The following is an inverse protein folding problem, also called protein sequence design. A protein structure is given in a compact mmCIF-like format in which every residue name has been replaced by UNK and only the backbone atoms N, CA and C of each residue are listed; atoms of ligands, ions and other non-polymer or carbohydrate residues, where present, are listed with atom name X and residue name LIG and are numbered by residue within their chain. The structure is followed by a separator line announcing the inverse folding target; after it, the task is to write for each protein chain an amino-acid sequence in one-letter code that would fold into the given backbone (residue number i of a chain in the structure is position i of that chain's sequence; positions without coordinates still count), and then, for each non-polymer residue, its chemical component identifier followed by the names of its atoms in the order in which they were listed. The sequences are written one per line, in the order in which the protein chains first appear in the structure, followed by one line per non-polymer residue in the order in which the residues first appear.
data_IF_548800794742
#
_entry.id   IF_548800794742
#
_cell.length_a   1.000
_cell.length_b   1.000
_cell.length_c   1.000
_cell.angle_alpha   90.00
_cell.angle_beta   90.00
_cell.angle_gamma   90.00
#
_symmetry.space_group_name_H-M   'P 1'
#
loop_
_entity.id
_entity.type
_entity.pdbx_description
1 polymer ?
#
# COMPACT_ATOMS: atom_id res chain seq x y z
N UNK A 1 13.91 29.02 3.91
CA UNK A 1 14.04 28.18 3.52
C UNK A 1 12.93 27.42 2.85
N UNK A 2 13.19 26.77 1.35
CA UNK A 2 12.44 26.13 0.57
C UNK A 2 12.06 24.88 1.26
N UNK A 3 10.70 24.70 0.82
CA UNK A 3 9.32 23.45 1.53
C UNK A 3 10.27 22.91 0.24
N UNK A 4 10.28 21.24 0.53
CA UNK A 4 11.58 20.42 0.11
C UNK A 4 10.40 19.00 -0.31
N UNK A 5 9.53 18.84 0.96
CA UNK A 5 8.47 17.81 0.58
C UNK A 5 7.24 17.98 1.25
N UNK A 6 5.96 17.76 0.99
CA UNK A 6 4.65 17.01 1.11
C UNK A 6 4.88 16.33 1.91
N UNK A 7 4.03 15.55 3.25
CA UNK A 7 4.15 14.46 3.37
C UNK A 7 2.48 13.80 3.39
N UNK A 8 1.78 13.36 2.68
CA UNK A 8 0.37 13.39 2.18
C UNK A 8 -0.07 11.79 2.93
N UNK A 9 -0.53 12.29 4.53
CA UNK A 9 -1.32 10.90 4.89
C UNK A 9 -2.55 10.91 4.51
N UNK A 10 -3.73 9.49 3.88
CA UNK A 10 -4.94 9.49 4.00
C UNK A 10 -5.39 8.85 5.31
N UNK A 11 -6.63 9.21 5.75
CA UNK A 11 -7.13 8.67 6.74
C UNK A 11 -8.80 8.66 6.96
N UNK A 12 -8.79 7.39 7.21
CA UNK A 12 -10.34 7.05 7.41
C UNK A 12 -11.15 6.58 8.62
N UNK A 13 -11.88 7.39 9.95
CA UNK A 13 -12.24 6.94 11.21
C UNK A 13 -11.05 6.45 12.11
N UNK A 14 -9.64 6.04 11.56
CA UNK A 14 -8.33 5.56 12.76
C UNK A 14 -7.61 6.94 13.61
N UNK A 15 -8.48 7.26 14.25
CA UNK A 15 -7.69 8.60 14.85
C UNK A 15 -6.40 8.58 15.57
N UNK A 16 -6.45 7.18 16.57
CA UNK A 16 -5.33 6.76 17.23
C UNK A 16 -4.31 6.54 16.39
N UNK A 17 -4.35 5.72 15.06
CA UNK A 17 -2.88 5.46 14.15
C UNK A 17 -2.59 6.34 13.34
N UNK A 18 -3.47 7.68 12.91
CA UNK A 18 -3.23 8.66 12.46
C UNK A 18 -2.23 9.65 13.67
N UNK A 19 -2.89 9.80 14.31
CA UNK A 19 -1.93 10.49 15.45
C UNK A 19 -0.17 10.02 15.82
N UNK A 20 -0.32 8.26 15.52
CA UNK A 20 0.66 7.77 15.90
C UNK A 20 1.59 7.84 14.64
N UNK A 21 1.52 7.68 13.74
CA UNK A 21 1.80 8.18 11.96
C UNK A 21 2.27 9.60 11.95
N UNK A 22 1.46 10.85 11.74
CA UNK A 22 1.59 11.80 12.05
C UNK A 22 2.58 12.59 13.11
N UNK A 23 2.83 11.84 14.38
CA UNK A 23 3.91 12.28 15.37
C UNK A 23 5.03 11.43 14.78
N UNK A 24 5.47 10.46 14.40
CA UNK A 24 6.42 9.84 14.05
C UNK A 24 7.42 10.40 12.79
N UNK A 25 6.31 11.31 12.03
CA UNK A 25 6.89 12.07 10.97
C UNK A 25 7.50 13.28 11.42
N UNK A 26 6.91 14.12 12.35
CA UNK A 26 6.80 15.39 13.06
C UNK A 26 8.17 15.22 13.99
N UNK A 27 8.62 14.40 14.68
CA UNK A 27 9.80 13.67 15.35
C UNK A 27 10.83 13.33 14.41
N UNK A 28 11.02 13.10 13.57
CA UNK A 28 11.39 12.74 12.62
C UNK A 28 12.54 13.23 12.00
N UNK A 29 11.44 14.80 11.00
CA UNK A 29 11.76 16.05 10.48
C UNK A 29 12.86 16.97 10.95
N UNK A 30 12.45 17.15 12.71
CA UNK A 30 13.25 17.44 13.10
C UNK A 30 14.96 17.15 13.49
N UNK A 31 15.71 16.10 13.20
CA UNK A 31 16.86 15.66 13.39
C UNK A 31 17.31 16.21 12.80
N UNK A 32 16.85 16.97 11.26
CA UNK A 32 17.69 16.71 10.40
C UNK A 32 17.45 18.08 9.82
N UNK A 33 16.02 19.02 9.90
CA UNK A 33 16.15 20.42 9.46
C UNK A 33 15.22 20.60 8.35
N UNK A 34 15.00 19.50 7.92
CA UNK A 34 14.57 19.19 6.08
C UNK A 34 12.64 20.06 6.65
N UNK A 35 12.60 21.12 6.17
CA UNK A 35 11.62 21.92 5.45
C UNK A 35 10.54 21.44 4.91
N UNK A 36 9.45 20.60 5.44
CA UNK A 36 8.45 19.78 4.96
C UNK A 36 7.03 20.20 5.70
N UNK A 37 6.11 19.96 5.04
CA UNK A 37 4.73 20.02 5.50
C UNK A 37 3.91 18.64 5.72
N UNK A 38 3.19 18.44 6.26
CA UNK A 38 1.91 17.30 6.77
C UNK A 38 0.61 17.70 6.00
N UNK A 39 0.18 16.67 4.86
CA UNK A 39 -1.34 17.17 4.37
C UNK A 39 -1.90 15.66 4.62
N UNK A 40 -2.92 15.88 5.61
CA UNK A 40 -3.82 15.19 6.16
C UNK A 40 -5.04 15.12 5.39
N UNK A 41 -5.04 13.67 4.51
CA UNK A 41 -6.25 13.84 3.65
C UNK A 41 -7.65 13.30 4.19
N UNK A 42 -8.31 13.89 5.18
CA UNK A 42 -9.46 13.07 5.88
C UNK A 42 -10.64 12.17 4.88
N UNK A 43 -10.96 11.34 4.98
CA UNK A 43 -11.68 10.29 3.72
C UNK A 43 -12.96 10.33 4.63
N UNK A 44 -12.96 10.82 6.36
CA UNK A 44 -14.57 10.50 6.96
C UNK A 44 -15.40 11.44 6.55
N UNK A 45 -16.52 11.24 6.89
CA UNK A 45 -17.85 12.23 6.81
C UNK A 45 -17.61 13.62 7.77
N UNK A 46 -17.17 12.93 8.36
CA UNK A 46 -16.85 13.99 10.06
C UNK A 46 -15.74 14.51 10.08
N UNK A 47 -14.56 14.49 9.71
CA UNK A 47 -13.54 15.82 9.78
C UNK A 47 -13.19 14.63 11.14
N UNK A 48 -12.78 13.65 11.33
CA UNK A 48 -11.92 13.00 12.62
C UNK A 48 -11.16 13.67 13.08
N UNK A 49 -10.13 14.00 11.95
CA UNK A 49 -8.57 14.43 12.23
C UNK A 49 -8.21 16.09 12.55
N UNK A 50 -9.61 16.50 12.81
CA UNK A 50 -9.48 18.11 12.92
C UNK A 50 -9.30 18.76 14.42
N UNK A 51 -9.41 17.62 15.19
CA UNK A 51 -8.82 17.99 17.37
C UNK A 51 -7.53 17.40 16.70
N UNK A 52 -7.07 16.57 16.15
CA UNK A 52 -5.21 15.84 16.01
C UNK A 52 -4.85 17.69 15.29
N UNK A 53 -5.13 17.96 13.84
CA UNK A 53 -4.87 19.13 13.54
C UNK A 53 -4.53 20.38 14.20
N UNK A 54 -5.79 20.54 14.75
CA UNK A 54 -5.87 22.03 15.70
C UNK A 54 -4.71 21.84 16.56
N UNK A 55 -4.75 20.62 17.68
CA UNK A 55 -3.83 20.59 18.50
C UNK A 55 -2.18 20.43 17.91
N UNK A 56 -1.80 19.80 16.99
CA UNK A 56 -0.23 20.00 16.27
C UNK A 56 -0.40 21.30 15.98
N UNK A 57 -0.73 21.84 15.28
CA UNK A 57 -0.98 23.27 15.13
C UNK A 57 -0.72 24.81 15.75
N UNK A 58 -1.67 24.41 17.08
CA UNK A 58 -1.51 25.19 18.17
C UNK A 58 0.35 24.62 18.81
N UNK A 59 1.28 23.74 18.59
CA UNK A 59 1.91 23.38 19.08
C UNK A 59 3.37 23.90 17.84
N UNK A 60 2.65 24.58 16.89
CA UNK A 60 3.15 25.20 15.76
C UNK A 60 4.24 24.22 14.75
N UNK A 61 3.13 23.03 14.83
CA UNK A 61 4.05 22.00 13.60
C UNK A 61 3.16 22.50 12.50
N UNK A 62 3.69 22.32 11.50
CA UNK A 62 3.65 21.94 9.61
C UNK A 62 2.52 21.19 9.25
N UNK A 63 1.22 21.31 10.11
CA UNK A 63 0.28 20.04 9.41
C UNK A 63 -1.08 20.71 9.30
N UNK A 64 -1.85 20.90 8.00
CA UNK A 64 -3.06 20.41 8.09
C UNK A 64 -3.75 19.73 7.46
N UNK A 65 -4.86 19.78 7.79
CA UNK A 65 -6.20 18.57 6.92
C UNK A 65 -6.89 19.40 5.80
N UNK A 66 -7.37 18.95 5.13
CA UNK A 66 -8.19 18.97 3.98
C UNK A 66 -8.91 17.65 3.66
N UNK A 67 -10.91 17.92 3.79
CA UNK A 67 -11.82 17.01 3.22
C UNK A 67 -11.60 16.59 1.85
N UNK A 68 -11.83 14.95 1.90
CA UNK A 68 -11.79 14.31 0.94
C UNK A 68 -12.91 13.04 0.95
N UNK A 69 -14.49 13.48 1.00
CA UNK A 69 -15.19 12.96 0.64
C UNK A 69 -15.65 12.66 -0.80
N UNK A 70 -16.58 11.66 -1.15
CA UNK A 70 -17.05 10.50 -0.22
C UNK A 70 -15.83 9.65 -0.16
N UNK A 71 -15.96 8.63 0.86
CA UNK A 71 -14.84 7.84 1.16
C UNK A 71 -14.44 7.18 0.16
N UNK A 72 -12.92 7.08 -0.58
CA UNK A 72 -12.35 6.35 -1.23
C UNK A 72 -11.41 6.96 -1.64
N UNK A 73 -10.03 6.02 -1.51
CA UNK A 73 -8.57 5.86 -1.03
C UNK A 73 -8.16 7.11 -2.19
N UNK A 74 -8.75 6.72 -3.65
CA UNK A 74 -8.17 7.52 -4.63
C UNK A 74 -8.75 8.96 -4.45
N UNK A 75 -10.08 8.72 -3.96
CA UNK A 75 -10.12 10.48 -3.34
C UNK A 75 -9.77 11.39 -2.71
N UNK A 76 -9.12 10.99 -1.66
CA UNK A 76 -8.26 11.23 -0.68
C UNK A 76 -7.04 11.56 -1.36
N UNK A 77 -6.06 10.27 -2.26
CA UNK A 77 -4.68 10.40 -2.53
C UNK A 77 -4.97 11.66 -3.20
N UNK A 78 -5.45 11.49 -4.36
CA UNK A 78 -5.93 13.07 -5.22
C UNK A 78 -6.73 14.16 -4.41
N UNK A 79 -6.94 14.27 -3.75
CA UNK A 79 -7.16 15.47 -2.43
C UNK A 79 -5.96 16.04 -1.86
N UNK A 80 -5.27 15.00 -1.27
CA UNK A 80 -3.62 15.56 -0.69
C UNK A 80 -3.15 15.98 -1.46
N UNK A 81 -2.62 14.94 -2.70
CA UNK A 81 -2.50 16.04 -3.81
C UNK A 81 -2.18 17.35 -4.55
N UNK A 82 -3.64 17.98 -4.53
CA UNK A 82 -3.93 19.26 -4.76
C UNK A 82 -3.48 19.87 -3.97
N UNK A 83 -3.44 19.57 -2.44
CA UNK A 83 -3.23 20.29 -1.46
C UNK A 83 -1.52 20.79 -1.17
N UNK A 84 -1.03 19.23 -1.78
CA UNK A 84 0.80 19.39 -1.32
C UNK A 84 1.38 20.40 -2.00
N UNK A 85 2.30 21.02 -1.48
CA UNK A 85 2.95 22.48 -1.92
C UNK A 85 4.57 22.33 -2.57
N UNK A 86 4.86 21.23 -1.81
CA UNK A 86 6.66 20.40 -2.25
C UNK A 86 6.40 20.71 -3.65
N UNK A 87 7.90 20.57 -4.28
CA UNK A 87 8.23 19.62 -5.19
C UNK A 87 8.24 18.02 -4.97
N UNK A 88 8.21 17.81 -4.24
CA UNK A 88 8.20 15.99 -3.62
C UNK A 88 7.14 15.96 -2.66
N UNK A 89 6.35 14.86 -3.28
CA UNK A 89 5.37 14.64 -2.44
C UNK A 89 5.82 12.72 -2.03
N UNK A 90 6.17 12.80 -0.65
CA UNK A 90 5.87 11.99 0.51
C UNK A 90 4.43 11.14 0.61
N UNK A 91 4.35 10.03 0.45
CA UNK A 91 2.86 9.24 0.83
C UNK A 91 3.49 8.31 1.98
N UNK A 92 2.55 8.61 3.02
CA UNK A 92 2.45 7.63 3.85
C UNK A 92 1.12 7.40 4.31
N UNK A 93 0.81 5.85 4.58
CA UNK A 93 -0.49 5.21 5.02
C UNK A 93 -0.58 5.51 6.70
N UNK A 94 -2.15 5.72 6.86
CA UNK A 94 -2.26 6.18 8.70
C UNK A 94 -1.82 5.35 9.52
N UNK A 95 -1.63 4.10 9.11
CA UNK A 95 -1.40 2.70 10.25
C UNK A 95 0.55 2.32 10.22
N UNK A 96 0.77 3.47 9.37
CA UNK A 96 2.56 3.19 9.24
C UNK A 96 3.10 4.34 10.70
N UNK A 97 4.22 3.77 10.73
CA UNK A 97 5.47 4.50 11.71
C UNK A 97 6.46 5.14 11.13
N UNK A 98 7.43 6.14 11.00
CA UNK A 98 8.57 6.37 10.41
C UNK A 98 9.99 5.69 10.26
N UNK A 99 10.73 4.94 11.09
CA UNK A 99 12.17 5.01 11.06
C UNK A 99 13.00 5.63 10.98
N UNK A 100 13.95 6.13 12.19
CA UNK A 100 14.62 7.27 11.90
C UNK A 100 15.44 7.79 10.29
N UNK A 101 15.33 8.51 10.12
CA UNK A 101 15.67 9.53 9.08
C UNK A 101 15.16 9.12 7.58
N UNK A 102 13.80 8.87 7.72
CA UNK A 102 12.88 8.21 6.75
C UNK A 102 12.86 9.08 5.71
N UNK A 103 12.38 10.62 6.06
CA UNK A 103 12.61 11.42 4.85
C UNK A 103 13.35 12.05 4.08
N UNK A 104 14.67 11.88 5.32
CA UNK A 104 16.13 12.17 4.71
C UNK A 104 16.73 11.20 3.13
N UNK A 105 16.60 10.37 3.85
CA UNK A 105 16.55 9.17 3.06
C UNK A 105 16.23 9.31 1.64
N UNK A 106 14.63 9.32 1.86
CA UNK A 106 14.25 9.84 -0.02
C UNK A 106 14.55 11.16 -0.30
N UNK A 107 14.94 11.86 0.36
CA UNK A 107 15.49 13.07 -0.26
C UNK A 107 16.46 12.60 -0.92
N UNK A 108 17.41 12.53 0.07
CA UNK A 108 18.90 11.94 -0.25
C UNK A 108 19.00 10.84 -1.98
N UNK A 109 18.10 10.34 -1.87
CA UNK A 109 18.41 9.12 -3.07
C UNK A 109 17.48 9.93 -3.98
N UNK A 110 16.27 10.31 -4.18
CA UNK A 110 15.65 11.44 -4.98
C UNK A 110 16.65 12.46 -5.51
N UNK A 111 17.72 13.17 -5.05
CA UNK A 111 18.52 13.65 -5.38
C UNK A 111 19.69 13.12 -6.18
N UNK A 112 19.95 11.98 -5.30
CA UNK A 112 21.24 11.11 -6.14
C UNK A 112 20.93 10.68 -7.39
N UNK A 113 19.49 9.91 -7.32
CA UNK A 113 19.41 9.29 -8.62
C UNK A 113 18.75 9.85 -9.96
N UNK A 114 17.83 11.02 -9.33
CA UNK A 114 17.44 11.71 -10.35
C UNK A 114 15.90 10.91 -10.46
N UNK A 115 15.43 9.83 -9.74
CA UNK A 115 14.37 9.29 -10.13
C UNK A 115 13.11 9.77 -9.83
N UNK A 116 11.81 9.22 -10.83
CA UNK A 116 10.40 10.17 -10.33
C UNK A 116 10.18 9.63 -9.56
N UNK A 117 10.52 8.17 -8.67
CA UNK A 117 9.61 7.57 -7.31
C UNK A 117 10.49 6.99 -6.78
N UNK A 118 10.58 6.95 -5.61
CA UNK A 118 11.22 6.28 -4.35
C UNK A 118 10.60 5.66 -3.80
N UNK A 119 10.59 3.89 -3.46
CA UNK A 119 9.69 3.59 -2.33
C UNK A 119 10.63 2.79 -1.62
N UNK A 120 10.37 2.67 -0.19
CA UNK A 120 11.14 2.15 1.05
C UNK A 120 10.62 1.11 1.13
N UNK A 121 10.92 0.51 2.30
CA UNK A 121 10.73 -1.03 3.06
C UNK A 121 9.37 -0.57 4.26
N UNK A 122 8.54 -1.44 4.25
CA UNK A 122 7.69 -1.99 5.57
C UNK A 122 7.54 -2.97 5.95
N UNK A 123 7.58 -2.96 6.90
CA UNK A 123 7.76 -4.11 7.95
C UNK A 123 6.93 -3.88 9.55
N UNK A 124 5.92 -5.28 9.82
CA UNK A 124 5.16 -5.43 10.18
C UNK A 124 5.23 -5.55 11.97
N UNK A 125 4.47 -4.64 12.34
CA UNK A 125 4.59 -4.64 13.79
C UNK A 125 3.18 -5.20 14.67
N UNK A 126 3.08 -6.44 15.28
CA UNK A 126 1.85 -6.83 15.75
C UNK A 126 1.71 -7.03 17.08
N UNK A 127 0.93 -5.94 17.31
CA UNK A 127 0.44 -5.37 18.78
C UNK A 127 -0.03 -6.83 19.39
N UNK A 128 -0.42 -7.56 18.64
CA UNK A 128 -1.36 -8.94 19.45
C UNK A 128 -0.50 -9.98 19.19
N UNK A 129 0.69 -9.96 18.86
CA UNK A 129 1.71 -11.37 18.22
C UNK A 129 1.05 -11.00 16.99
N UNK A 130 2.15 -12.37 16.50
CA UNK A 130 2.46 -12.60 14.80
C UNK A 130 1.40 -13.79 14.74
N UNK A 131 0.60 -13.64 13.70
CA UNK A 131 -0.51 -14.91 13.18
C UNK A 131 0.08 -16.19 13.57
N UNK A 132 0.01 -17.45 13.74
CA UNK A 132 0.37 -19.27 13.93
C UNK A 132 0.46 -19.59 12.62
N UNK A 133 -0.21 -18.84 11.47
CA UNK A 133 0.04 -19.35 9.81
C UNK A 133 1.19 -18.60 9.05
N UNK A 134 1.72 -17.17 9.67
CA UNK A 134 3.01 -16.42 9.50
C UNK A 134 3.63 -15.83 10.45
N UNK A 135 3.94 -16.78 11.36
CA UNK A 135 4.84 -16.38 12.37
C UNK A 135 6.20 -15.32 12.37
N UNK A 136 6.97 -15.46 11.15
CA UNK A 136 7.71 -14.35 10.66
C UNK A 136 6.91 -13.09 10.07
N UNK A 137 6.09 -12.44 9.70
CA UNK A 137 5.44 -11.50 9.61
C UNK A 137 5.57 -11.45 7.59
N UNK A 138 6.00 -12.72 7.32
CA UNK A 138 6.33 -12.80 5.64
C UNK A 138 5.58 -11.93 4.31
N UNK A 139 4.55 -12.54 5.39
CA UNK A 139 3.00 -12.11 4.14
C UNK A 139 2.57 -10.46 4.60
N UNK A 140 2.88 -9.70 5.51
CA UNK A 140 3.21 -8.28 5.61
C UNK A 140 4.53 -7.41 5.65
N UNK A 141 5.43 -8.21 5.40
CA UNK A 141 7.06 -7.18 5.08
C UNK A 141 7.03 -7.10 3.32
N UNK A 142 7.04 -5.77 3.51
CA UNK A 142 7.97 -5.65 1.99
C UNK A 142 9.23 -4.94 2.19
N UNK A 143 9.74 -5.95 1.35
CA UNK A 143 11.42 -5.41 1.45
C UNK A 143 12.14 -6.23 0.58
N UNK A 144 13.09 -5.24 -0.16
CA UNK A 144 13.69 -5.87 -1.28
C UNK A 144 15.40 -6.24 -0.38
N UNK A 145 16.14 -6.93 -0.99
CA UNK A 145 17.16 -7.20 -0.96
C UNK A 145 18.08 -6.72 -2.14
N UNK A 146 17.96 -5.37 -2.30
CA UNK A 146 18.71 -4.37 -3.38
C UNK A 146 18.61 -3.14 -2.34
N UNK A 147 20.51 -2.57 -3.15
CA UNK A 147 21.21 -0.89 -2.71
C UNK A 147 19.88 -0.07 -3.03
N UNK A 148 19.66 0.98 -2.18
CA UNK A 148 19.57 2.09 -2.70
C UNK A 148 19.55 2.52 -3.99
N UNK A 149 18.96 3.27 -4.55
CA UNK A 149 19.21 3.69 -6.47
C UNK A 149 18.89 2.59 -7.24
N UNK A 150 18.46 0.90 -6.84
CA UNK A 150 18.38 0.36 -7.83
C UNK A 150 17.09 0.85 -7.98
N UNK A 151 16.50 0.14 -8.89
CA UNK A 151 15.78 0.21 -10.38
C UNK A 151 14.75 -0.55 -9.72
N UNK A 152 13.10 -0.49 -9.46
CA UNK A 152 12.41 -1.47 -9.61
C UNK A 152 11.66 -1.72 -11.17
N UNK A 153 11.56 -2.86 -11.21
CA UNK A 153 10.59 -3.16 -12.90
C UNK A 153 9.31 -3.44 -12.23
N UNK A 154 8.54 -2.11 -12.98
CA UNK A 154 7.04 -2.15 -12.81
C UNK A 154 6.75 -2.84 -13.73
N UNK A 155 6.20 -3.98 -13.67
CA UNK A 155 5.79 -5.12 -15.16
C UNK A 155 4.12 -5.48 -14.59
N UNK A 156 3.20 -5.30 -15.23
CA UNK A 156 2.22 -6.43 -14.68
C UNK A 156 2.42 -7.55 -15.25
N UNK A 157 2.86 -8.79 -14.11
CA UNK A 157 2.62 -10.07 -14.27
C UNK A 157 4.04 -10.96 -13.77
N UNK A 158 5.38 -10.31 -13.79
CA UNK A 158 6.52 -10.53 -13.41
C UNK A 158 6.56 -10.25 -11.73
N UNK A 159 6.42 -11.64 -10.93
CA UNK A 159 6.56 -11.57 -9.22
C UNK A 159 6.92 -10.24 -8.84
N UNK A 160 7.07 -9.42 -9.15
CA UNK A 160 7.27 -8.01 -8.53
C UNK A 160 6.23 -7.22 -8.18
N UNK A 161 4.69 -8.19 -8.52
CA UNK A 161 3.87 -7.23 -7.76
C UNK A 161 3.51 -6.95 -6.11
N UNK A 162 4.53 -7.45 -5.75
CA UNK A 162 4.65 -6.97 -4.19
C UNK A 162 5.33 -5.40 -3.66
N UNK A 163 5.91 -4.81 -3.89
CA UNK A 163 6.63 -3.78 -3.46
C UNK A 163 6.18 -2.55 -4.29
N UNK A 164 5.30 -2.75 -5.47
CA UNK A 164 4.64 -1.23 -5.93
C UNK A 164 3.40 -0.70 -5.15
N UNK A 165 4.12 0.43 -4.33
CA UNK A 165 2.21 0.56 -3.36
C UNK A 165 2.97 2.56 -2.88
N UNK A 166 2.11 3.16 -2.98
CA UNK A 166 2.44 3.69 -2.19
C UNK A 166 2.58 4.27 -0.73
N UNK A 167 2.30 3.17 -0.18
CA UNK A 167 2.44 3.22 1.43
C UNK A 167 3.40 4.07 2.56
N UNK A 168 4.80 3.76 1.69
CA UNK A 168 6.31 4.22 2.26
C UNK A 168 6.86 4.49 0.75
N UNK A 169 6.43 5.98 0.40
CA UNK A 169 7.15 6.15 -1.08
C UNK A 169 7.21 7.98 -1.12
N UNK A 170 8.07 8.23 -1.56
CA UNK A 170 8.24 9.60 -2.53
C UNK A 170 8.63 9.89 -4.11
N UNK A 171 7.68 10.62 -4.31
CA UNK A 171 7.59 11.04 -5.58
C UNK A 171 7.73 12.91 -6.06
N UNK A 172 8.31 12.79 -7.27
CA UNK A 172 8.65 14.09 -8.30
C UNK A 172 6.93 14.42 -9.03
N UNK A 173 6.45 15.73 -8.22
CA UNK A 173 4.87 15.62 -8.55
C UNK A 173 4.93 16.20 -10.15
N UNK A 174 5.78 17.15 -10.34
CA UNK A 174 6.21 17.38 -12.04
C UNK A 174 5.83 16.37 -13.13
N UNK A 175 6.69 15.16 -12.51
CA UNK A 175 6.39 13.81 -13.77
C UNK A 175 5.55 12.85 -13.34
N UNK A 176 4.86 13.03 -12.50
CA UNK A 176 4.28 11.39 -11.29
C UNK A 176 2.74 11.83 -11.70
N UNK A 177 2.46 12.77 -11.66
CA UNK A 177 0.86 14.21 -11.60
C UNK A 177 0.83 14.79 -12.54
N UNK A 178 1.34 14.85 -13.86
CA UNK A 178 0.49 16.16 -14.61
C UNK A 178 -1.07 16.13 -14.75
N UNK A 179 -1.47 14.37 -14.28
CA UNK A 179 -2.87 14.29 -14.48
C UNK A 179 -3.75 15.26 -13.34
N UNK A 180 -5.02 16.33 -12.76
CA UNK A 180 -5.12 16.24 -12.14
C UNK A 180 -6.21 15.55 -10.85
N UNK A 181 -6.18 14.45 -11.42
CA UNK A 181 -6.69 13.20 -10.76
C UNK A 181 -5.93 11.49 -10.83
N UNK A 182 -4.53 11.67 -10.65
CA UNK A 182 -3.86 11.19 -11.09
C UNK A 182 -4.03 9.29 -10.37
N UNK A 183 -4.95 9.29 -9.51
CA UNK A 183 -5.41 7.98 -8.66
C UNK A 183 -6.53 7.84 -9.31
N UNK A 184 -6.83 6.69 -10.13
CA UNK A 184 -8.48 5.99 -10.27
C UNK A 184 -9.37 6.31 -9.63
N UNK A 185 -10.55 6.78 -9.12
CA UNK A 185 -11.80 6.65 -8.30
C UNK A 185 -12.15 5.11 -8.28
N UNK A 186 -12.11 4.88 -9.99
CA UNK A 186 -12.75 3.65 -10.30
C UNK A 186 -12.21 2.60 -9.80
N UNK A 187 -10.93 2.51 -8.69
CA UNK A 187 -10.07 1.49 -7.91
C UNK A 187 -10.24 1.85 -6.64
N UNK A 188 -10.77 3.18 -6.35
CA UNK A 188 -10.47 3.49 -4.69
C UNK A 188 -11.29 2.51 -3.81
N UNK A 189 -12.26 1.55 -4.15
CA UNK A 189 -13.39 0.94 -3.27
C UNK A 189 -12.78 -0.23 -3.12
N UNK A 190 -12.28 -0.62 -4.05
CA UNK A 190 -11.16 -2.45 -4.35
C UNK A 190 -10.34 -2.66 -3.98
N UNK A 191 -8.92 -1.13 -4.12
CA UNK A 191 -8.00 -0.91 -4.10
C UNK A 191 -6.98 -1.05 -5.34
N UNK A 192 -5.90 -1.14 -5.83
CA UNK A 192 -5.29 -1.12 -6.91
C UNK A 192 -5.00 0.14 -7.69
N UNK A 193 -5.38 1.28 -6.94
CA UNK A 193 -5.37 2.72 -7.73
C UNK A 193 -3.61 2.91 -7.30
N UNK A 194 -2.91 2.33 -6.74
CA UNK A 194 -1.34 2.53 -6.88
C UNK A 194 -1.27 2.11 -7.88
N UNK A 195 -1.30 0.25 -8.14
CA UNK A 195 -0.80 -0.60 -9.02
C UNK A 195 -1.21 0.20 -10.63
N UNK A 196 -2.37 0.52 -10.59
CA UNK A 196 -2.69 1.08 -11.79
C UNK A 196 -2.09 2.51 -12.03
N UNK A 197 -1.51 3.71 -11.06
CA UNK A 197 -0.82 4.54 -11.74
C UNK A 197 0.58 4.26 -11.92
N UNK A 198 1.30 2.99 -11.52
CA UNK A 198 2.43 2.75 -11.28
C UNK A 198 2.72 1.85 -12.48
N UNK A 199 1.81 1.54 -13.22
CA UNK A 199 1.82 0.65 -14.98
C UNK A 199 2.06 2.48 -15.91
N UNK A 200 0.96 3.11 -15.37
CA UNK A 200 0.66 4.28 -16.27
C UNK A 200 2.34 4.83 -16.36
N UNK A 201 2.69 4.81 -15.43
CA UNK A 201 3.72 5.44 -15.04
C UNK A 201 5.02 4.86 -16.10
N UNK A 202 4.85 3.50 -15.47
CA UNK A 202 6.14 2.90 -16.51
C UNK A 202 6.11 2.79 -18.03
N UNK A 203 4.86 2.93 -18.33
CA UNK A 203 4.36 3.02 -20.04
C UNK A 203 4.89 4.20 -20.37
N UNK A 204 5.23 5.67 -19.64
CA UNK A 204 5.65 6.68 -19.52
C UNK A 204 7.48 7.04 -19.67
N UNK A 205 7.84 5.75 -19.07
CA UNK A 205 9.71 5.46 -18.91
C UNK A 205 9.62 6.64 -17.48
N UNK A 206 8.98 6.28 -16.85
CA UNK A 206 9.12 6.77 -15.69
C UNK A 206 9.82 5.94 -14.93
N UNK A 207 11.21 6.60 -14.03
CA UNK A 207 12.00 5.81 -13.00
C UNK A 207 11.52 5.43 -11.58
N UNK A 208 11.26 3.92 -11.47
CA UNK A 208 10.93 3.82 -9.80
C UNK A 208 11.96 3.19 -9.24
N UNK A 209 13.01 3.67 -8.21
CA UNK A 209 13.76 3.07 -7.36
C UNK A 209 13.35 2.65 -6.20
N UNK A 210 14.51 1.72 -5.50
CA UNK A 210 14.34 1.17 -4.14
C UNK A 210 15.17 2.06 -2.98
N UNK A 211 14.42 2.42 -1.75
CA UNK A 211 15.57 3.10 -1.15
C UNK A 211 15.34 2.26 0.37
N UNK A 212 16.78 1.51 0.36
CA UNK A 212 16.71 0.63 1.68
C UNK A 212 16.63 1.21 3.15
N UNK A 213 17.08 2.21 3.45
CA UNK A 213 17.18 3.00 4.55
C UNK A 213 15.74 3.53 4.95
N UNK A 214 14.72 4.07 3.84
CA UNK A 214 13.89 4.80 4.29
C UNK A 214 12.25 3.61 4.70
N UNK A 215 12.89 3.18 5.88
CA UNK A 215 11.82 2.31 6.53
C UNK A 215 10.90 2.67 7.06
N UNK A 216 10.05 2.17 7.20
CA UNK A 216 8.63 2.23 8.16
C UNK A 216 7.56 0.90 8.75
N UNK A 217 7.47 0.94 9.76
CA UNK A 217 6.89 -0.38 10.41
C UNK A 217 5.22 0.14 10.16
N UNK A 218 4.30 -0.93 9.55
CA UNK A 218 3.24 -1.40 9.41
C UNK A 218 2.53 -1.68 10.96
N UNK A 219 1.46 -1.21 11.82
CA UNK A 219 0.67 -1.60 12.68
C UNK A 219 -0.67 -2.34 12.63
N UNK A 220 -0.46 -4.14 12.49
CA UNK A 220 -1.16 -4.56 11.84
C UNK A 220 -2.50 -5.09 12.93
N UNK A 221 -3.36 -5.04 12.57
CA UNK A 221 -4.27 -4.87 13.44
C UNK A 221 -4.51 -6.72 13.72
N UNK A 222 -5.19 -6.96 14.78
CA UNK A 222 -6.05 -8.46 14.73
C UNK A 222 -7.16 -9.02 13.48
N UNK A 223 -7.68 -8.11 12.87
CA UNK A 223 -8.68 -7.91 12.54
C UNK A 223 -8.02 -8.68 10.86
N UNK A 224 -6.80 -7.90 10.61
CA UNK A 224 -6.18 -7.98 9.19
C UNK A 224 -5.40 -9.39 8.97
N UNK A 225 -5.04 -10.22 10.51
CA UNK A 225 -4.40 -11.32 10.65
C UNK A 225 -5.58 -12.72 10.73
N UNK A 226 -6.83 -12.16 10.74
CA UNK A 226 -7.84 -13.05 10.87
C UNK A 226 -7.73 -14.11 9.32
N UNK A 227 -7.78 -15.35 9.31
CA UNK A 227 -7.82 -15.66 7.95
C UNK A 227 -9.25 -15.01 7.28
N UNK A 228 -10.11 -14.96 7.40
CA UNK A 228 -11.47 -14.92 6.57
C UNK A 228 -10.65 -13.35 5.90
N UNK A 229 -10.16 -12.76 6.63
CA UNK A 229 -9.61 -11.35 5.71
C UNK A 229 -8.25 -11.75 4.86
N UNK A 230 -7.51 -12.45 5.18
CA UNK A 230 -6.49 -13.05 4.08
C UNK A 230 -6.57 -13.74 3.00
N UNK A 231 -8.08 -14.57 3.41
CA UNK A 231 -8.08 -15.03 2.33
C UNK A 231 -9.00 -14.31 1.11
N UNK A 232 -10.07 -13.41 1.85
CA UNK A 232 -10.85 -12.15 0.64
C UNK A 232 -9.97 -11.11 0.41
N UNK A 233 -8.68 -10.57 1.11
CA UNK A 233 -7.58 -9.83 0.72
C UNK A 233 -6.92 -10.63 -0.67
N UNK A 234 -6.46 -11.94 -0.63
CA UNK A 234 -6.44 -12.69 -1.54
C UNK A 234 -6.99 -12.89 -2.93
N UNK A 235 -7.99 -13.14 -2.64
CA UNK A 235 -9.04 -13.04 -3.51
C UNK A 235 -9.13 -11.92 -4.03
N UNK A 236 -9.93 -10.48 -3.48
CA UNK A 236 -9.63 -9.42 -3.98
C UNK A 236 -8.29 -8.66 -4.61
N UNK A 237 -7.62 -8.92 -4.18
CA UNK A 237 -5.97 -8.29 -5.00
C UNK A 237 -6.04 -8.88 -5.97
N UNK A 238 -6.44 -10.44 -6.27
CA UNK A 238 -6.14 -11.28 -7.49
C UNK A 238 -7.35 -10.49 -8.43
N UNK A 239 -8.26 -10.20 -8.33
CA UNK A 239 -9.05 -9.52 -9.42
C UNK A 239 -8.61 -8.13 -9.62
N UNK A 240 -8.05 -7.02 -9.02
CA UNK A 240 -7.75 -6.06 -8.81
C UNK A 240 -6.55 -5.92 -10.01
N UNK A 241 -5.64 -6.96 -9.49
CA UNK A 241 -4.48 -7.24 -10.05
C UNK A 241 -4.83 -7.54 -11.71
N UNK A 242 -5.63 -8.47 -12.10
CA UNK A 242 -6.34 -8.74 -13.42
C UNK A 242 -6.82 -7.59 -13.97
N UNK A 243 -7.56 -6.81 -13.67
CA UNK A 243 -8.18 -6.03 -13.85
C UNK A 243 -7.48 -5.15 -14.26
N UNK A 244 -6.33 -4.46 -13.85
CA UNK A 244 -5.17 -3.42 -14.24
C UNK A 244 -4.10 -4.24 -15.31
N UNK A 245 -3.76 -5.21 -14.88
CA UNK A 245 -2.73 -6.15 -16.14
C UNK A 245 -3.92 -6.06 -17.03
N UNK A 246 -5.10 -6.45 -17.13
CA UNK A 246 -5.93 -5.99 -18.65
C UNK A 246 -6.10 -4.66 -19.03
N UNK A 247 -6.01 -4.20 -18.20
CA UNK A 247 -6.34 -2.62 -19.17
C UNK A 247 -5.22 -1.72 -19.60
N UNK A 248 -3.80 -2.53 -19.41
CA UNK A 248 -2.98 -1.41 -19.62
C UNK A 248 -2.52 -2.88 -20.86
N UNK A 249 -2.67 -3.49 -21.38
CA UNK A 249 -1.94 -4.83 -22.12
C UNK A 249 -2.32 -4.27 -23.62
N UNK A 250 -1.74 -3.88 -24.26
CA UNK A 250 -1.52 -4.25 -25.77
C UNK A 250 -2.51 -5.04 -26.54
N UNK A 251 -2.62 -6.44 -26.05
CA UNK A 251 -3.46 -7.58 -26.39
C UNK A 251 -4.71 -7.40 -24.90
N UNK A 252 -6.01 -7.13 -24.97
CA UNK A 252 -6.74 -7.29 -23.61
C UNK A 252 -6.84 -8.75 -23.36
N UNK A 253 -7.31 -9.13 -24.58
CA UNK A 253 -8.27 -10.47 -24.24
C UNK A 253 -7.49 -11.56 -24.11
N UNK A 254 -6.19 -11.76 -24.86
CA UNK A 254 -5.01 -12.35 -24.79
C UNK A 254 -4.47 -12.73 -23.45
N UNK A 255 -4.24 -11.26 -23.26
CA UNK A 255 -3.68 -10.85 -21.45
C UNK A 255 -4.94 -11.75 -20.35
N UNK A 256 -5.90 -11.64 -20.64
CA UNK A 256 -7.21 -11.50 -19.74
C UNK A 256 -7.30 -13.42 -19.43
N UNK A 257 -7.06 -14.09 -21.23
CA UNK A 257 -7.51 -15.32 -21.13
C UNK A 257 -6.07 -16.18 -20.38
N UNK A 258 -4.78 -15.56 -20.71
CA UNK A 258 -3.52 -16.31 -19.79
C UNK A 258 -3.61 -15.99 -18.03
N UNK A 259 -4.37 -14.70 -17.94
CA UNK A 259 -4.39 -14.66 -16.53
C UNK A 259 -5.06 -15.91 -15.94
N UNK A 260 -6.32 -15.27 -16.87
CA UNK A 260 -7.83 -16.60 -16.15
C UNK A 260 -6.85 -18.00 -16.43
N UNK A 261 -6.30 -18.65 -17.38
CA UNK A 261 -6.05 -19.96 -17.44
C UNK A 261 -4.99 -20.31 -16.20
N UNK A 262 -4.17 -19.46 -15.95
CA UNK A 262 -2.97 -19.29 -14.34
C UNK A 262 -3.87 -19.56 -13.23
N UNK A 263 -5.17 -18.32 -13.16
CA UNK A 263 -5.74 -18.16 -11.98
C UNK A 263 -6.98 -19.77 -12.04
N UNK A 264 -7.33 -20.27 -12.92
CA UNK A 264 -7.68 -22.18 -12.84
C UNK A 264 -6.57 -22.98 -12.43
N UNK A 265 -5.42 -23.19 -13.12
CA UNK A 265 -4.44 -23.62 -11.96
C UNK A 265 -4.00 -23.80 -10.92
N UNK A 266 -3.86 -22.19 -10.11
CA UNK A 266 -3.91 -22.19 -8.78
C UNK A 266 -5.26 -22.43 -8.32
N UNK A 267 -6.45 -22.54 -8.96
CA UNK A 267 -7.23 -22.74 -8.21
C UNK A 267 -7.57 -24.52 -7.94
N UNK A 268 -6.91 -24.79 -8.89
CA UNK A 268 -7.11 -26.59 -9.14
C UNK A 268 -5.78 -26.55 -7.68
N UNK A 269 -4.72 -26.15 -8.14
CA UNK A 269 -3.81 -26.88 -6.93
C UNK A 269 -4.04 -26.13 -5.61
N UNK A 270 -4.58 -25.10 -5.34
CA UNK A 270 -5.22 -24.47 -3.75
C UNK A 270 -5.79 -26.01 -3.33
N UNK A 271 -7.14 -26.11 -4.17
CA UNK A 271 -8.34 -27.20 -3.93
C UNK A 271 -7.59 -28.57 -3.47
N UNK A 272 -6.77 -29.31 -4.30
CA UNK A 272 -5.77 -30.07 -4.10
C UNK A 272 -4.72 -30.51 -3.06
N UNK A 273 -4.49 -28.92 -2.68
CA UNK A 273 -3.92 -28.89 -1.45
C UNK A 273 -3.77 -28.72 -0.14
N UNK A 274 -5.54 -28.45 -0.20
CA UNK A 274 -6.14 -28.40 1.54
C UNK A 274 -6.48 -29.87 2.17
N UNK A 275 -6.86 -31.13 1.40
CA UNK A 275 -6.81 -31.90 2.34
C UNK A 275 -5.59 -32.66 2.68
N UNK A 276 -4.86 -32.58 1.94
CA UNK A 276 -2.76 -32.58 2.30
C UNK A 276 -3.00 -31.92 3.12
N UNK A 277 -2.63 -30.41 3.36
CA UNK A 277 -2.76 -29.30 4.97
C UNK A 277 -3.42 -30.00 5.82
N UNK A 278 -4.79 -30.21 5.38
CA UNK A 278 -5.66 -30.60 6.82
C UNK A 278 -5.01 -32.39 7.50
N UNK A 279 -5.21 -33.02 6.26
CA UNK A 279 -3.98 -34.25 7.01
C UNK A 279 -2.33 -34.39 8.07
N UNK A 280 -1.92 -33.40 7.18
CA UNK A 280 -0.84 -33.00 7.92
C UNK A 280 -0.96 -32.52 9.20
N UNK A 281 -1.94 -31.78 9.59
CA UNK A 281 -2.17 -30.50 10.78
C UNK A 281 -2.53 -31.94 11.54
N UNK A 282 -3.06 -32.69 11.46
CA UNK A 282 -4.24 -33.94 12.44
C UNK A 282 -2.78 -34.55 12.96
N UNK A 283 -1.97 -35.12 11.95
CA UNK A 283 -0.42 -35.38 12.66
C UNK A 283 0.28 -34.65 13.24
N UNK A 284 0.09 -33.48 14.25
CA UNK A 284 0.44 -32.61 15.15
C UNK A 284 1.70 -31.26 14.67
N UNK A 285 2.14 -31.58 12.80
CA UNK A 285 3.09 -31.28 12.53
C UNK A 285 2.87 -29.70 12.61
N UNK A 286 4.35 -29.00 12.90
CA UNK A 286 4.60 -27.59 12.98
C UNK A 286 4.19 -26.73 11.55
N UNK A 287 4.05 -26.17 11.68
CA UNK A 287 3.42 -25.00 10.41
C UNK A 287 1.98 -25.50 9.53
N UNK A 288 1.45 -26.52 10.07
CA UNK A 288 -0.16 -26.59 9.51
C UNK A 288 -0.76 -25.46 9.03
N UNK A 289 -1.02 -24.40 10.06
CA UNK A 289 -1.87 -23.32 10.08
C UNK A 289 -1.19 -22.50 8.62
N UNK A 290 0.09 -22.41 8.53
CA UNK A 290 0.73 -21.54 7.27
C UNK A 290 0.33 -22.59 5.95
N UNK A 291 0.63 -24.32 6.26
CA UNK A 291 0.29 -24.97 4.85
C UNK A 291 -1.20 -24.25 4.47
N UNK A 292 -1.88 -24.73 5.40
CA UNK A 292 -3.64 -24.62 5.41
C UNK A 292 -3.50 -23.13 4.49
N UNK A 293 -3.15 -21.69 5.43
CA UNK A 293 -3.36 -21.05 4.90
C UNK A 293 -3.09 -20.63 3.22
N UNK A 294 -1.25 -21.36 2.77
CA UNK A 294 -0.84 -21.26 1.67
C UNK A 294 -2.24 -21.66 0.62
N UNK A 295 -2.28 -22.98 0.60
CA UNK A 295 -3.65 -23.40 0.45
C UNK A 295 -5.08 -22.53 -0.04
N UNK A 296 -5.35 -21.89 1.21
CA UNK A 296 -6.62 -21.10 0.60
C UNK A 296 -6.10 -19.71 0.22
N UNK A 297 -5.20 -19.48 0.38
CA UNK A 297 -5.04 -18.32 -0.47
C UNK A 297 -4.68 -18.39 -2.04
N UNK A 298 -3.91 -19.68 -2.33
CA UNK A 298 -3.80 -19.91 -3.72
C UNK A 298 -4.97 -20.35 -4.28
N UNK A 299 -5.96 -20.88 -3.77
CA UNK A 299 -7.00 -20.98 -4.23
C UNK A 299 -8.22 -19.77 -4.80
N UNK A 300 -7.96 -19.10 -3.22
CA UNK A 300 -8.67 -17.60 -3.57
C UNK A 300 -8.45 -16.74 -4.80
N UNK A 301 -7.39 -16.54 -5.02
CA UNK A 301 -6.47 -15.64 -5.67
C UNK A 301 -6.48 -16.29 -7.17
N UNK A 302 -6.71 -17.84 -7.33
CA UNK A 302 -7.15 -18.69 -8.66
C UNK A 302 -8.68 -17.81 -9.12
N UNK A 303 -9.25 -18.22 -8.00
CA UNK A 303 -11.18 -17.50 -7.95
C UNK A 303 -10.84 -16.32 -8.36
N UNK A 304 -9.94 -15.01 -7.61
CA UNK A 304 -10.29 -14.05 -7.79
C UNK A 304 -9.92 -13.72 -9.45
N UNK A 305 -8.87 -14.26 -9.95
CA UNK A 305 -8.57 -14.09 -11.42
C UNK A 305 -9.63 -14.52 -12.47
N UNK A 306 -10.48 -15.83 -11.89
CA UNK A 306 -11.34 -16.57 -13.09
C UNK A 306 -12.77 -14.90 -12.41
N UNK A 307 -12.59 -14.23 -11.95
CA UNK A 307 -13.46 -13.53 -11.59
C UNK A 307 -13.73 -11.77 -11.30
N UNK A 308 -12.59 -11.95 -12.36
CA UNK A 308 -11.63 -10.02 -12.38
C UNK A 308 -12.94 -8.89 -12.70
N UNK A 309 -13.79 -9.55 -13.02
CA UNK A 309 -14.20 -7.79 -13.85
C UNK A 309 -15.69 -7.69 -12.37
N UNK A 310 -15.63 -8.57 -11.38
CA UNK A 310 -16.58 -8.92 -10.12
C UNK A 310 -15.80 -8.35 -9.16
N UNK A 311 -15.17 -6.95 -9.11
CA UNK A 311 -14.29 -6.52 -7.91
C UNK A 311 -15.14 -6.29 -6.88
N UNK A 312 -14.70 -7.35 -5.56
CA UNK A 312 -14.84 -6.97 -4.41
C UNK A 312 -14.29 -5.34 -3.41
N UNK A 313 -15.25 -4.67 -3.19
CA UNK A 313 -15.02 -3.61 -2.36
C UNK A 313 -14.36 -3.88 -0.79
N UNK A 314 -13.34 -4.48 -1.06
CA UNK A 314 -12.22 -4.75 0.21
C UNK A 314 -12.07 -3.69 1.17
N UNK A 315 -11.94 -2.26 1.04
CA UNK A 315 -12.35 -1.54 2.22
C UNK A 315 -13.77 -1.00 2.85
N UNK A 316 -14.69 -1.65 1.71
CA UNK A 316 -16.01 -1.41 2.89
C UNK A 316 -15.84 -2.35 3.77
N UNK A 317 -15.28 -3.72 3.74
CA UNK A 317 -15.57 -4.50 4.83
C UNK A 317 -15.14 -4.48 5.74
N UNK A 318 -13.84 -3.88 6.06
CA UNK A 318 -12.71 -3.69 7.65
C UNK A 318 -13.72 -2.43 8.19
N UNK A 319 -15.15 -1.95 7.15
CA UNK A 319 -15.62 -0.79 8.13
C UNK A 319 -17.25 -1.61 9.02
N UNK A 320 -17.39 -2.89 8.33
CA UNK A 320 -18.38 -3.37 9.21
C UNK A 320 -18.09 -4.24 10.43
N UNK A 321 -16.87 -3.93 10.77
CA UNK A 321 -16.31 -4.53 12.19
C UNK A 321 -16.68 -3.72 13.09
N UNK A 322 -17.64 -4.31 14.22
CA UNK A 322 -17.43 -2.81 15.57
C UNK A 322 -15.90 -3.27 16.43
#
# INVERSE_FOLDING_TARGET
MTLQASVVICTYNRPAMLAAAVRSCLRDATRRGAVFEVVIADNSRDGHAAPLVAGLAAEGHPVRAVPASPPNISIARNAGLRAAQAPLVAFLDDDLEVEPGWLDHFLDTMAATGADVAIGPVRPRFPGGAPAWDPDGTRFTRVLDQPTGAAIPVQAGAGSGFVVSTASSIWRAATCFADPAPFDPGFGASGGEDLDLFLRLAARGRRVVWCAEAGVRETIPASRTAGRYQVLRAYSGAQVYTAAAVRHSAAPRRRAAGIMARGAVQAALGAAALPVAALLGLRGGTGAAARTMRAVSLLASGCGKLTWWRKVPLYHLEKAQP
#
